data_IF_444325858849
#
_entry.id   IF_444325858849
#
_cell.length_a   1.000
_cell.length_b   1.000
_cell.length_c   1.000
_cell.angle_alpha   90.00
_cell.angle_beta   90.00
_cell.angle_gamma   90.00
#
_symmetry.space_group_name_H-M   'P 1'
#
loop_
_entity.id
_entity.type
_entity.pdbx_description
1 polymer ?
#
# COMPACT_ATOMS: atom_id res chain seq x y z
N UNK A 1 -2.70 -25.78 8.86
CA UNK A 1 -3.27 -24.46 8.03
C UNK A 1 -3.88 -23.87 8.41
N UNK A 2 -3.19 -22.41 8.85
CA UNK A 2 -3.96 -21.34 9.62
C UNK A 2 -4.78 -20.85 8.03
N UNK A 3 -6.18 -21.34 8.18
CA UNK A 3 -6.90 -20.51 7.34
C UNK A 3 -7.50 -19.22 7.72
N UNK A 4 -7.38 -18.30 7.00
CA UNK A 4 -7.34 -16.80 7.50
C UNK A 4 -8.96 -16.71 7.63
N UNK A 5 -8.91 -16.50 9.41
CA UNK A 5 -9.94 -15.98 10.02
C UNK A 5 -10.64 -14.57 9.24
N UNK A 6 -12.13 -14.70 9.08
CA UNK A 6 -12.73 -13.17 8.45
C UNK A 6 -12.66 -12.47 9.81
N UNK A 7 -11.89 -11.71 9.75
CA UNK A 7 -11.93 -10.34 10.61
C UNK A 7 -12.68 -9.32 10.26
N UNK A 8 -13.72 -9.55 11.51
CA UNK A 8 -14.85 -8.27 11.32
C UNK A 8 -15.08 -7.35 12.59
N UNK A 9 -14.72 -5.86 12.21
CA UNK A 9 -14.35 -5.19 13.28
C UNK A 9 -15.44 -4.82 14.27
N UNK A 10 -15.67 -4.15 15.32
CA UNK A 10 -17.22 -3.34 15.73
C UNK A 10 -17.98 -2.98 14.89
N UNK A 11 -17.80 -2.44 13.77
CA UNK A 11 -18.54 -2.68 12.37
C UNK A 11 -18.48 -3.40 11.26
N UNK A 12 -19.30 -4.01 10.53
CA UNK A 12 -19.37 -4.60 9.19
C UNK A 12 -19.61 -3.41 8.72
N UNK A 13 -18.50 -3.07 7.17
CA UNK A 13 -18.49 -2.77 6.37
C UNK A 13 -19.29 -3.11 4.79
N UNK A 14 -19.16 -4.53 5.02
CA UNK A 14 -19.80 -4.95 3.82
C UNK A 14 -20.81 -6.54 3.85
N UNK A 15 -22.17 -5.99 4.60
CA UNK A 15 -23.05 -6.69 4.85
C UNK A 15 -23.53 -7.78 3.72
N UNK A 16 -23.53 -8.91 4.26
CA UNK A 16 -24.41 -9.87 3.34
C UNK A 16 -23.39 -10.50 2.39
N UNK A 17 -22.20 -10.20 2.68
CA UNK A 17 -21.20 -10.85 1.56
C UNK A 17 -20.28 -11.67 2.83
N UNK A 18 -20.56 -13.02 2.80
CA UNK A 18 -19.38 -13.74 3.73
C UNK A 18 -18.09 -13.86 2.66
N UNK A 19 -17.28 -14.86 3.48
CA UNK A 19 -15.93 -15.57 2.83
C UNK A 19 -16.30 -16.25 1.32
N UNK A 20 -15.47 -15.25 0.26
CA UNK A 20 -16.10 -16.16 -0.77
C UNK A 20 -15.68 -17.50 -0.66
N UNK A 21 -16.24 -18.15 -1.67
CA UNK A 21 -16.10 -19.59 -1.65
C UNK A 21 -15.68 -20.37 -2.96
N UNK A 22 -14.97 -20.75 -3.16
CA UNK A 22 -14.89 -21.75 -4.46
C UNK A 22 -15.99 -22.92 -4.68
N UNK A 23 -16.61 -22.73 -5.38
CA UNK A 23 -17.37 -23.44 -6.39
C UNK A 23 -17.09 -23.94 -8.09
N UNK A 24 -16.04 -23.66 -8.28
CA UNK A 24 -15.91 -24.55 -9.40
C UNK A 24 -16.34 -23.82 -10.30
N UNK A 25 -16.16 -24.54 -11.80
CA UNK A 25 -16.27 -23.72 -12.90
C UNK A 25 -17.66 -23.66 -13.34
N UNK A 26 -18.44 -24.43 -12.97
CA UNK A 26 -20.11 -24.36 -13.51
C UNK A 26 -20.71 -23.59 -12.84
N UNK A 27 -20.19 -23.17 -12.14
CA UNK A 27 -21.21 -22.32 -11.05
C UNK A 27 -21.78 -20.63 -11.45
N UNK A 28 -22.38 -20.12 -11.35
CA UNK A 28 -23.09 -19.29 -12.07
C UNK A 28 -23.03 -17.93 -10.85
N UNK A 29 -22.97 -18.36 -9.62
CA UNK A 29 -22.87 -17.47 -8.35
C UNK A 29 -21.56 -16.22 -8.82
N UNK A 30 -21.74 -14.64 -8.77
CA UNK A 30 -20.93 -14.46 -8.95
C UNK A 30 -19.98 -13.80 -7.54
N UNK A 31 -20.45 -13.98 -6.38
CA UNK A 31 -19.65 -13.80 -5.50
C UNK A 31 -19.00 -15.27 -5.43
N UNK A 32 -18.20 -15.69 -5.76
CA UNK A 32 -17.34 -16.87 -6.11
C UNK A 32 -16.15 -17.65 -6.53
N UNK A 33 -15.15 -18.31 -6.32
CA UNK A 33 -14.35 -18.26 -7.45
C UNK A 33 -14.53 -19.54 -8.36
N UNK A 34 -14.30 -19.37 -9.34
CA UNK A 34 -14.78 -20.61 -10.75
C UNK A 34 -13.34 -21.22 -11.00
N UNK A 35 -12.82 -20.92 -10.51
CA UNK A 35 -10.79 -21.18 -10.93
C UNK A 35 -9.77 -20.95 -9.87
N UNK A 36 -10.35 -20.32 -8.90
CA UNK A 36 -9.11 -20.29 -7.93
C UNK A 36 -9.38 -21.14 -6.78
N UNK A 37 -9.03 -21.99 -6.41
CA UNK A 37 -9.09 -23.16 -4.96
C UNK A 37 -7.90 -22.46 -4.47
N UNK A 38 -7.60 -22.40 -3.47
CA UNK A 38 -6.52 -21.85 -2.40
C UNK A 38 -5.95 -22.78 -2.35
N UNK A 39 -6.37 -24.17 -2.18
CA UNK A 39 -5.89 -25.33 -1.66
C UNK A 39 -5.47 -26.72 -3.01
N UNK A 40 -5.51 -26.00 -4.12
CA UNK A 40 -5.68 -26.71 -5.07
C UNK A 40 -3.72 -27.13 -5.44
N UNK A 41 -3.80 -28.21 -5.43
CA UNK A 41 -1.95 -28.34 -5.90
C UNK A 41 -1.85 -28.32 -7.10
N UNK A 42 -1.13 -27.05 -7.38
CA UNK A 42 -0.44 -27.27 -9.16
C UNK A 42 1.07 -27.16 -8.98
N UNK A 43 1.84 -28.46 -9.46
CA UNK A 43 3.19 -28.92 -9.26
C UNK A 43 3.36 -29.09 -7.81
N UNK A 44 4.58 -28.14 -7.33
CA UNK A 44 5.27 -28.71 -5.79
C UNK A 44 4.14 -27.25 -4.96
N UNK A 45 3.47 -27.15 -5.49
CA UNK A 45 2.62 -25.53 -4.77
C UNK A 45 1.24 -25.42 -4.68
N UNK A 46 0.75 -25.38 -4.23
CA UNK A 46 -0.77 -24.70 -3.99
C UNK A 46 -1.27 -23.55 -4.42
N UNK A 47 -2.14 -23.58 -5.39
CA UNK A 47 -2.33 -21.91 -5.72
C UNK A 47 -2.59 -20.49 -5.08
N UNK A 48 -2.58 -20.63 -4.24
CA UNK A 48 -2.20 -19.62 -2.76
C UNK A 48 -0.38 -19.47 -2.64
N UNK A 49 0.04 -20.38 -2.63
CA UNK A 49 1.46 -20.51 -2.68
C UNK A 49 2.38 -19.88 -4.12
N UNK A 50 1.60 -20.32 -5.28
CA UNK A 50 1.97 -19.74 -6.03
C UNK A 50 1.57 -18.12 -6.61
N UNK A 51 0.03 -17.79 -6.07
CA UNK A 51 -0.15 -15.98 -6.59
C UNK A 51 -0.18 -15.54 -5.77
N UNK A 52 -0.16 -15.95 -4.58
CA UNK A 52 0.23 -14.75 -3.90
C UNK A 52 -0.44 -13.53 -3.53
N UNK A 53 -1.99 -13.85 -3.95
CA UNK A 53 -2.75 -12.26 -4.26
C UNK A 53 -2.37 -11.43 -2.78
N UNK A 54 -2.31 -9.95 -3.55
CA UNK A 54 -2.62 -8.83 -2.82
C UNK A 54 -3.81 -7.74 -2.67
N UNK A 55 -4.04 -7.26 -2.30
CA UNK A 55 -5.24 -6.08 -2.32
C UNK A 55 -4.40 -5.01 -2.27
N UNK A 56 -4.43 -3.90 -3.31
CA UNK A 56 -3.90 -2.72 -3.18
C UNK A 56 -4.99 -1.77 -2.23
N UNK A 57 -4.31 -1.35 -1.44
CA UNK A 57 -4.82 -0.26 -0.56
C UNK A 57 -5.51 1.09 -1.44
N UNK A 58 -5.08 1.85 -2.23
CA UNK A 58 -4.97 2.77 -2.59
C UNK A 58 -6.48 2.71 -3.63
N UNK A 59 -6.42 1.38 -4.59
CA UNK A 59 -7.23 1.47 -5.84
C UNK A 59 -8.64 1.05 -5.02
N UNK A 60 -8.42 0.22 -3.73
CA UNK A 60 -9.45 -0.65 -2.52
C UNK A 60 -10.16 0.35 -1.98
N UNK A 61 -9.70 1.00 -1.22
CA UNK A 61 -9.71 1.75 0.14
C UNK A 61 -10.29 3.27 -0.33
N UNK A 62 -8.80 4.13 -1.18
CA UNK A 62 -9.12 5.29 -0.92
C UNK A 62 -9.67 6.10 -2.32
N UNK A 63 -8.99 5.31 -3.82
CA UNK A 63 -9.97 5.82 -4.88
C UNK A 63 -11.31 5.60 -5.29
N UNK A 64 -11.96 6.70 -4.89
CA UNK A 64 -13.58 7.64 -5.10
C UNK A 64 -14.11 7.78 -5.76
N UNK A 65 -12.76 7.69 -7.25
CA UNK A 65 -13.98 7.24 -8.52
C UNK A 65 -13.73 8.56 -9.79
N UNK A 66 -13.23 10.12 -8.86
CA UNK A 66 -12.86 11.01 -10.00
C UNK A 66 -11.89 11.01 -10.85
N UNK A 67 -11.78 11.84 -12.11
CA UNK A 67 -11.23 11.59 -12.86
C UNK A 67 -10.90 13.03 -13.26
N UNK A 68 -9.80 13.43 -14.23
CA UNK A 68 -9.67 15.03 -14.67
C UNK A 68 -10.86 15.90 -14.93
N UNK A 69 -11.94 15.29 -15.45
CA UNK A 69 -13.00 16.11 -15.75
C UNK A 69 -14.30 16.07 -15.07
N UNK A 70 -14.09 14.92 -13.40
CA UNK A 70 -15.42 15.13 -12.28
C UNK A 70 -14.56 14.70 -11.19
N UNK A 71 -15.56 14.93 -10.41
CA UNK A 71 -15.48 14.92 -8.76
C UNK A 71 -15.82 13.26 -8.35
N UNK A 72 -15.38 13.20 -7.25
CA UNK A 72 -15.62 11.65 -6.35
C UNK A 72 -16.95 11.46 -6.74
N UNK A 73 -17.20 9.98 -7.05
CA UNK A 73 -18.40 9.56 -6.98
C UNK A 73 -19.03 8.32 -6.30
N UNK A 74 -17.97 7.94 -5.49
CA UNK A 74 -18.45 6.81 -4.40
C UNK A 74 -18.19 7.52 -2.42
N UNK A 75 -19.19 7.33 -2.02
CA UNK A 75 -18.73 7.69 -0.71
C UNK A 75 -19.11 6.56 0.18
N UNK A 76 -17.61 6.68 1.09
CA UNK A 76 -17.35 5.04 1.45
C UNK A 76 -17.52 5.31 2.86
N UNK A 77 -18.30 4.54 3.31
CA UNK A 77 -18.52 4.49 5.11
C UNK A 77 -17.70 4.48 6.40
N UNK A 78 -16.41 4.31 5.87
CA UNK A 78 -14.84 4.09 6.28
C UNK A 78 -14.09 5.85 6.76
N UNK A 79 -15.08 6.88 5.38
CA UNK A 79 -14.30 7.93 5.69
C UNK A 79 -15.31 8.91 6.50
N UNK A 80 -16.16 8.36 7.23
CA UNK A 80 -16.98 9.60 7.85
C UNK A 80 -16.88 10.34 9.00
N UNK A 81 -15.71 9.47 9.75
CA UNK A 81 -15.49 10.17 11.11
C UNK A 81 -14.73 11.83 11.00
N UNK A 82 -14.79 12.50 11.46
CA UNK A 82 -14.06 14.09 11.09
C UNK A 82 -12.87 13.51 11.68
N UNK A 83 -12.21 12.78 12.59
CA UNK A 83 -10.90 12.55 12.82
C UNK A 83 -9.80 11.75 12.12
N UNK A 84 -8.87 12.47 11.56
CA UNK A 84 -8.31 11.31 10.49
C UNK A 84 -7.85 10.01 11.08
N UNK A 85 -7.30 9.85 12.66
CA UNK A 85 -6.76 8.43 12.84
C UNK A 85 -8.10 7.87 13.25
N UNK A 86 -8.89 8.28 13.62
CA UNK A 86 -10.43 7.29 13.34
C UNK A 86 -10.84 6.81 12.33
N UNK A 87 -10.80 7.87 10.94
CA UNK A 87 -11.22 7.49 9.85
C UNK A 87 -10.34 6.15 9.61
N UNK A 88 -8.84 6.59 9.31
CA UNK A 88 -7.45 5.48 8.96
C UNK A 88 -7.98 4.07 9.63
N UNK A 89 -8.17 4.13 11.37
CA UNK A 89 -8.47 2.34 11.73
C UNK A 89 -9.61 2.31 10.93
N UNK A 90 -10.86 2.84 11.04
CA UNK A 90 -12.17 2.55 10.21
C UNK A 90 -11.77 1.76 8.88
N UNK A 91 -10.61 2.89 7.89
CA UNK A 91 -10.56 2.15 6.85
C UNK A 91 -9.79 0.83 6.69
N UNK A 92 -9.08 0.64 7.82
CA UNK A 92 -8.18 -0.26 7.99
C UNK A 92 -8.90 -1.59 8.58
N UNK A 93 -10.21 -1.51 9.47
CA UNK A 93 -11.33 -2.61 9.57
C UNK A 93 -11.73 -2.93 8.17
N UNK A 94 -12.74 -2.01 7.75
CA UNK A 94 -13.15 -2.83 6.31
C UNK A 94 -11.71 -3.02 5.00
N UNK A 95 -10.52 -2.55 5.23
CA UNK A 95 -9.68 -3.32 4.55
C UNK A 95 -9.26 -5.31 4.91
N UNK A 96 -9.19 -4.90 6.13
CA UNK A 96 -9.04 -6.49 6.50
C UNK A 96 -10.42 -7.35 6.70
N UNK A 97 -11.61 -6.68 6.69
CA UNK A 97 -12.50 -6.94 6.49
C UNK A 97 -12.82 -7.82 5.18
N UNK A 98 -12.35 -7.14 4.12
CA UNK A 98 -12.63 -6.86 2.78
C UNK A 98 -11.63 -8.55 2.48
N UNK A 99 -10.21 -7.99 2.94
CA UNK A 99 -9.01 -9.29 2.27
C UNK A 99 -9.58 -10.37 2.76
N UNK A 100 -9.68 -10.43 4.37
CA UNK A 100 -10.48 -11.98 5.02
C UNK A 100 -11.84 -12.80 4.11
N UNK A 101 -12.67 -11.71 3.71
CA UNK A 101 -13.73 -12.25 3.00
C UNK A 101 -13.07 -12.74 1.77
N UNK A 102 -12.28 -12.16 1.01
CA UNK A 102 -11.76 -12.38 -0.19
C UNK A 102 -10.68 -13.85 -0.28
N UNK A 103 -10.43 -14.15 0.95
CA UNK A 103 -9.65 -15.19 1.17
C UNK A 103 -7.90 -15.07 1.02
N UNK A 104 -7.18 -13.64 0.26
CA UNK A 104 -6.16 -13.31 0.01
C UNK A 104 -5.58 -13.20 1.27
N UNK A 105 -3.81 -14.05 0.87
CA UNK A 105 -3.04 -13.75 1.57
C UNK A 105 -2.22 -12.36 2.36
N UNK A 106 -2.27 -11.08 0.71
CA UNK A 106 -1.54 -10.20 1.57
C UNK A 106 -2.34 -8.87 1.48
N UNK A 107 -1.46 -7.73 1.49
CA UNK A 107 -1.94 -6.07 1.01
C UNK A 107 -0.73 -5.34 0.52
N UNK A 108 -0.82 -4.56 0.33
CA UNK A 108 -0.12 -3.07 -0.25
C UNK A 108 -0.49 -1.79 -0.18
N UNK A 109 0.39 -1.06 0.25
CA UNK A 109 0.01 0.52 0.67
C UNK A 109 0.90 1.54 0.50
N UNK A 110 0.77 2.52 0.09
CA UNK A 110 1.43 3.78 0.36
C UNK A 110 1.35 3.81 1.68
N UNK A 111 2.31 5.00 2.17
CA UNK A 111 2.66 5.31 3.79
C UNK A 111 1.00 6.58 3.36
N UNK A 112 0.60 7.33 2.48
CA UNK A 112 -0.62 8.38 2.56
C UNK A 112 -1.23 7.58 2.06
N UNK A 113 -1.67 6.08 2.10
CA UNK A 113 -2.86 5.61 2.08
C UNK A 113 -3.53 5.08 3.29
N UNK A 114 -2.68 5.12 4.13
CA UNK A 114 -3.52 4.38 5.60
C UNK A 114 -3.39 5.85 5.80
N UNK A 115 -2.98 6.30 6.69
CA UNK A 115 -3.45 7.72 7.30
C UNK A 115 -3.61 9.06 6.44
N UNK A 116 -4.26 10.26 7.05
CA UNK A 116 -3.30 11.48 6.44
C UNK A 116 -2.42 12.09 7.28
N UNK A 117 -1.67 12.83 6.50
CA UNK A 117 -0.27 13.40 6.37
C UNK A 117 -0.25 14.69 7.83
N UNK A 118 -1.10 15.72 7.58
CA UNK A 118 -1.64 16.44 8.69
C UNK A 118 -0.96 17.71 8.47
N UNK A 119 -0.26 18.33 9.46
CA UNK A 119 0.55 19.87 8.61
C UNK A 119 1.66 20.08 9.37
N UNK A 120 2.23 19.05 9.85
CA UNK A 120 3.94 18.92 9.56
C UNK A 120 4.12 17.58 9.63
N UNK A 121 5.52 17.68 9.78
CA UNK A 121 6.32 16.17 9.52
C UNK A 121 6.26 15.67 10.98
N UNK A 122 6.25 16.22 12.09
CA UNK A 122 5.81 15.66 13.63
C UNK A 122 4.75 14.50 13.43
N UNK A 123 3.71 15.42 13.23
CA UNK A 123 2.42 15.13 12.70
C UNK A 123 2.10 13.78 11.61
N UNK A 124 2.62 13.67 10.74
CA UNK A 124 2.73 12.30 9.73
C UNK A 124 3.44 11.34 10.29
N UNK A 125 4.56 11.66 11.54
CA UNK A 125 5.49 10.40 11.32
C UNK A 125 4.53 9.71 13.14
N UNK A 126 3.96 10.22 13.59
CA UNK A 126 3.22 10.19 14.56
C UNK A 126 1.72 9.35 14.12
N UNK A 127 0.93 9.90 13.36
CA UNK A 127 -0.25 9.46 12.37
C UNK A 127 0.31 8.28 11.58
N UNK A 128 1.47 8.08 11.00
CA UNK A 128 1.70 6.66 10.71
C UNK A 128 2.23 5.80 11.11
N UNK A 129 3.01 6.21 12.79
CA UNK A 129 3.29 5.34 13.73
C UNK A 129 2.06 4.52 13.94
N UNK A 130 0.70 5.40 14.55
CA UNK A 130 -0.35 5.13 14.91
C UNK A 130 -1.07 4.31 14.59
N UNK A 131 -1.00 4.40 13.27
CA UNK A 131 -2.30 2.86 12.05
C UNK A 131 -1.48 2.02 11.96
N UNK A 132 0.19 2.16 11.73
CA UNK A 132 1.21 1.08 11.92
C UNK A 132 1.18 -0.12 13.00
N UNK A 133 1.02 1.04 14.33
CA UNK A 133 0.43 0.04 15.19
C UNK A 133 -0.86 -0.61 15.36
N UNK A 134 -1.75 -0.40 14.75
CA UNK A 134 -3.15 -0.70 14.60
C UNK A 134 -3.14 -1.80 13.31
N UNK A 135 -2.57 -1.74 12.25
CA UNK A 135 -2.37 -2.30 11.27
C UNK A 135 -1.63 -3.77 11.87
N UNK A 136 -0.38 -3.71 12.41
CA UNK A 136 0.19 -4.81 13.32
C UNK A 136 -0.75 -5.92 14.12
N UNK A 137 -1.42 -5.62 14.67
CA UNK A 137 -2.96 -6.23 15.52
C UNK A 137 -3.75 -6.68 14.69
N UNK A 138 -4.04 -6.22 13.44
CA UNK A 138 -4.97 -6.77 12.49
C UNK A 138 -4.28 -7.85 11.58
N UNK A 139 -2.85 -7.76 11.56
CA UNK A 139 -1.97 -9.05 11.01
C UNK A 139 -1.98 -9.94 12.14
N UNK A 140 -1.63 -9.85 13.15
CA UNK A 140 -1.91 -11.07 14.22
C UNK A 140 -3.14 -11.43 14.48
N UNK A 141 -3.98 -10.68 14.23
CA UNK A 141 -5.78 -11.21 14.24
C UNK A 141 -5.91 -12.04 13.10
N UNK A 142 -5.84 -11.42 11.51
CA UNK A 142 -5.97 -12.34 10.90
C UNK A 142 -4.91 -12.96 10.10
N UNK A 143 -3.74 -13.29 10.34
CA UNK A 143 -2.89 -13.83 9.49
C UNK A 143 -2.35 -13.52 7.91
N UNK A 144 -3.11 -12.43 8.09
CA UNK A 144 -2.78 -11.62 7.06
C UNK A 144 -1.38 -10.65 6.98
N UNK A 145 -0.77 -10.98 5.84
CA UNK A 145 0.85 -10.26 5.66
C UNK A 145 1.05 -9.08 4.75
N UNK A 146 1.71 -8.29 5.40
CA UNK A 146 2.28 -7.09 4.23
C UNK A 146 3.10 -8.03 2.91
N UNK A 147 2.65 -8.23 1.82
CA UNK A 147 3.71 -8.05 0.61
C UNK A 147 4.76 -6.71 0.14
N UNK A 148 4.33 -5.69 0.57
CA UNK A 148 5.23 -4.34 0.19
C UNK A 148 4.42 -3.01 0.99
N UNK A 149 5.38 -2.06 0.94
CA UNK A 149 4.59 -1.01 1.34
C UNK A 149 5.67 0.08 0.71
N UNK A 150 5.73 1.67 0.84
CA UNK A 150 6.10 2.41 -0.61
C UNK A 150 5.69 3.87 0.51
N UNK A 151 6.54 4.50 -0.26
CA UNK A 151 6.36 5.96 -0.38
C UNK A 151 5.16 6.91 -1.20
N UNK A 152 4.01 7.67 -1.18
CA UNK A 152 3.42 8.15 -2.02
C UNK A 152 4.32 9.36 -2.50
N UNK A 153 5.33 9.68 -3.06
CA UNK A 153 6.19 10.69 -3.20
C UNK A 153 6.01 11.72 -4.57
N UNK A 154 4.74 11.72 -5.29
CA UNK A 154 4.17 11.95 -6.37
C UNK A 154 2.42 12.82 -6.26
N UNK A 155 1.59 12.87 -5.40
CA UNK A 155 0.70 13.27 -5.78
C UNK A 155 0.69 14.27 -4.79
N UNK A 156 1.38 15.13 -3.42
CA UNK A 156 1.23 16.07 -2.82
C UNK A 156 2.19 17.42 -3.84
N UNK A 157 1.69 18.53 -3.95
CA UNK A 157 2.08 19.53 -5.07
C UNK A 157 3.57 19.86 -4.81
N UNK A 158 4.23 19.60 -3.88
CA UNK A 158 5.51 19.68 -3.52
C UNK A 158 6.56 18.65 -4.36
N UNK A 159 5.70 17.69 -4.64
CA UNK A 159 6.53 16.79 -5.91
C UNK A 159 6.27 16.85 -7.32
N UNK A 160 5.79 18.43 -7.40
CA UNK A 160 5.76 18.47 -8.75
C UNK A 160 6.44 18.77 -10.16
N UNK A 161 7.90 19.01 -9.47
CA UNK A 161 9.32 18.36 -10.39
C UNK A 161 9.99 17.83 -10.16
N UNK A 162 9.46 16.55 -9.74
CA UNK A 162 10.32 15.21 -8.81
C UNK A 162 10.18 15.21 -7.57
N UNK A 163 10.82 13.90 -6.83
CA UNK A 163 11.10 13.71 -5.67
C UNK A 163 12.53 13.34 -5.07
N UNK A 164 13.19 12.61 -5.57
CA UNK A 164 14.34 12.21 -5.86
C UNK A 164 15.76 12.80 -7.01
N UNK A 165 14.46 13.54 -7.98
CA UNK A 165 15.11 14.08 -9.53
C UNK A 165 14.79 15.78 -8.94
N UNK A 166 14.44 16.11 -7.76
CA UNK A 166 13.83 17.57 -8.12
C UNK A 166 15.00 18.48 -7.84
N UNK A 167 15.52 19.49 -8.63
CA UNK A 167 16.10 20.18 -8.97
C UNK A 167 16.16 20.95 -7.57
N UNK A 168 15.35 20.90 -6.86
CA UNK A 168 15.29 21.65 -5.39
C UNK A 168 16.27 20.62 -4.96
N UNK A 169 16.78 20.44 -3.57
CA UNK A 169 17.18 19.42 -3.04
C UNK A 169 16.39 19.45 -1.83
N UNK A 170 15.66 20.16 -1.39
CA UNK A 170 14.72 20.73 -0.20
C UNK A 170 13.40 19.51 -0.22
N UNK A 171 13.22 19.40 -1.04
CA UNK A 171 11.80 18.68 -1.66
C UNK A 171 12.70 17.23 -1.38
N UNK A 172 13.92 16.88 -2.03
CA UNK A 172 14.46 15.32 -1.91
C UNK A 172 14.91 15.13 -0.28
N UNK A 173 14.82 15.76 0.51
CA UNK A 173 15.13 15.83 1.96
C UNK A 173 13.75 15.29 2.49
N UNK A 174 12.70 16.31 1.85
CA UNK A 174 11.15 15.62 2.33
C UNK A 174 11.05 14.47 1.92
N UNK A 175 11.27 14.13 0.64
CA UNK A 175 10.90 12.50 0.15
C UNK A 175 12.10 11.74 0.50
N UNK A 176 13.17 11.81 1.40
CA UNK A 176 13.94 11.35 1.62
C UNK A 176 13.30 11.01 3.34
N UNK A 177 12.40 11.70 3.75
CA UNK A 177 12.06 11.25 5.20
C UNK A 177 11.01 10.39 5.08
N UNK A 178 10.19 10.65 4.10
CA UNK A 178 9.08 9.66 3.44
C UNK A 178 9.06 8.47 3.31
N UNK A 179 10.19 8.51 2.42
CA UNK A 179 10.45 7.24 2.25
C UNK A 179 11.50 6.68 3.68
N UNK A 180 11.87 6.81 4.45
CA UNK A 180 12.19 6.81 5.90
C UNK A 180 11.36 5.71 6.26
N UNK A 181 10.28 7.25 6.68
CA UNK A 181 8.91 6.21 7.64
C UNK A 181 8.49 5.15 6.96
N UNK A 182 8.37 5.30 5.02
CA UNK A 182 7.61 4.10 4.83
C UNK A 182 8.15 2.56 4.48
N UNK A 183 9.47 2.98 4.71
CA UNK A 183 10.49 2.06 5.20
C UNK A 183 10.25 1.06 6.57
N UNK A 184 10.38 2.15 7.58
CA UNK A 184 10.32 1.43 9.39
C UNK A 184 8.60 1.14 9.25
N UNK A 185 8.09 1.66 8.68
CA UNK A 185 6.53 0.78 8.60
C UNK A 185 6.54 -0.71 7.99
N UNK A 186 7.22 -0.47 6.88
CA UNK A 186 6.85 -1.74 6.07
C UNK A 186 8.09 -2.76 6.98
N UNK A 187 8.63 -2.38 7.53
CA UNK A 187 9.50 -3.26 8.40
C UNK A 187 8.75 -3.64 9.58
N UNK A 188 8.04 -2.66 9.91
CA UNK A 188 7.35 -2.89 11.38
C UNK A 188 6.14 -3.92 11.25
N UNK A 189 5.83 -3.99 9.79
CA UNK A 189 4.39 -4.69 9.32
C UNK A 189 5.01 -6.36 8.62
N UNK A 190 6.45 -6.48 9.05
CA UNK A 190 7.06 -7.32 8.10
C UNK A 190 6.76 -8.06 6.77
N UNK A 191 7.11 -6.55 6.31
CA UNK A 191 6.87 -6.44 4.81
C UNK A 191 7.95 -7.21 3.79
N UNK A 192 7.39 -8.18 3.03
CA UNK A 192 8.35 -9.21 2.12
C UNK A 192 9.11 -7.94 1.25
N UNK A 193 8.96 -6.87 0.30
CA UNK A 193 9.33 -5.84 -0.30
C UNK A 193 9.49 -4.91 0.03
N UNK A 194 9.90 -3.84 -0.60
CA UNK A 194 9.67 -2.57 -1.08
C UNK A 194 9.79 -2.12 -1.99
N UNK A 195 8.96 -0.81 -2.41
CA UNK A 195 8.33 -0.54 -3.79
C UNK A 195 8.92 1.11 -3.96
N UNK A 196 9.62 1.32 -5.78
CA UNK A 196 10.13 2.61 -5.63
C UNK A 196 8.91 2.92 -7.62
N UNK A 197 8.10 3.42 -6.96
CA UNK A 197 7.22 3.72 -8.47
C UNK A 197 7.75 5.25 -8.41
N UNK A 198 8.34 5.43 -9.34
CA UNK A 198 8.73 6.87 -10.34
C UNK A 198 7.76 7.93 -10.50
N UNK A 199 6.87 7.95 -10.40
CA UNK A 199 5.40 9.27 -10.52
C UNK A 199 5.89 10.28 -10.98
N UNK A 200 6.68 11.07 -10.25
CA UNK A 200 7.66 12.21 -10.71
C UNK A 200 8.92 12.04 -11.48
N UNK A 201 9.62 11.16 -11.07
CA UNK A 201 10.89 10.46 -11.39
C UNK A 201 11.24 10.51 -12.79
N UNK A 202 10.89 11.97 -13.26
CA UNK A 202 10.66 12.23 -14.98
C UNK A 202 11.08 13.53 -15.38
N UNK A 203 10.95 14.07 -16.30
CA UNK A 203 10.51 15.51 -16.79
C UNK A 203 9.20 15.59 -17.58
N UNK A 204 9.28 16.74 -17.75
CA UNK A 204 7.87 17.02 -18.57
C UNK A 204 8.65 17.66 -19.90
N UNK A 205 9.96 18.59 -20.02
CA UNK A 205 10.35 18.65 -20.64
C UNK A 205 11.92 18.93 -20.84
N UNK A 206 12.64 18.62 -21.57
CA UNK A 206 14.09 18.18 -21.85
C UNK A 206 14.57 19.70 -21.75
N UNK A 207 14.15 20.58 -21.79
CA UNK A 207 14.92 22.05 -22.14
C UNK A 207 14.70 22.77 -20.47
N UNK A 208 14.73 22.40 -19.57
CA UNK A 208 15.08 22.66 -18.16
C UNK A 208 15.30 21.25 -17.41
N UNK A 209 15.51 20.09 -17.92
CA UNK A 209 16.02 18.98 -17.10
C UNK A 209 17.35 18.80 -17.61
N UNK A 210 18.33 18.61 -16.32
CA UNK A 210 19.72 18.02 -16.91
C UNK A 210 19.12 16.56 -16.25
N UNK A 211 19.32 15.95 -17.04
CA UNK A 211 18.99 14.34 -17.44
C UNK A 211 19.62 13.67 -16.05
N UNK A 212 21.13 13.63 -16.61
CA UNK A 212 21.94 12.93 -16.24
C UNK A 212 22.04 13.26 -14.47
N UNK A 213 22.15 14.48 -14.47
CA UNK A 213 21.87 14.41 -12.87
C UNK A 213 21.22 14.31 -11.75
N UNK A 214 19.91 14.30 -12.13
CA UNK A 214 18.44 13.84 -11.98
C UNK A 214 18.86 11.83 -11.94
N UNK A 215 19.22 11.60 -12.93
CA UNK A 215 19.67 10.12 -12.85
C UNK A 215 20.59 9.45 -11.72
N UNK A 216 21.63 10.50 -11.43
CA UNK A 216 22.22 10.32 -10.46
C UNK A 216 22.54 10.58 -9.16
N UNK A 217 21.23 11.56 -8.67
CA UNK A 217 20.31 11.81 -7.72
C UNK A 217 19.92 10.99 -7.44
N UNK A 218 18.65 10.49 -8.17
CA UNK A 218 17.96 8.96 -7.63
C UNK A 218 18.84 7.86 -7.79
N UNK A 219 19.73 7.62 -8.50
CA UNK A 219 20.98 6.22 -7.88
C UNK A 219 21.57 6.46 -6.39
N UNK A 220 21.64 7.40 -6.50
CA UNK A 220 22.05 7.80 -4.95
C UNK A 220 20.97 7.89 -3.40
N UNK A 221 19.89 8.08 -4.14
CA UNK A 221 18.65 8.69 -3.24
C UNK A 221 18.44 6.77 -3.07
N UNK A 222 18.07 5.50 -4.06
CA UNK A 222 17.91 4.41 -3.87
C UNK A 222 19.20 3.78 -3.47
N UNK A 223 20.49 4.23 -3.34
CA UNK A 223 21.65 3.14 -2.64
C UNK A 223 21.22 3.70 -1.16
N UNK A 224 20.85 5.08 -0.56
CA UNK A 224 20.87 5.62 0.65
C UNK A 224 19.62 4.82 1.27
N UNK A 225 18.22 4.56 0.70
CA UNK A 225 17.28 3.76 0.95
C UNK A 225 17.76 2.37 1.77
N UNK A 226 18.08 1.95 0.46
CA UNK A 226 18.79 0.34 0.40
C UNK A 226 19.47 0.09 1.44
N UNK A 227 20.45 0.78 1.88
CA UNK A 227 21.19 0.65 2.93
C UNK A 227 20.92 1.17 4.45
N UNK A 228 20.16 2.33 4.49
CA UNK A 228 19.11 2.55 5.66
C UNK A 228 18.65 1.13 6.22
N UNK A 229 17.59 0.14 5.24
CA UNK A 229 16.64 -0.16 5.10
C UNK A 229 17.47 -1.66 6.06
N UNK A 230 18.34 -1.96 5.10
CA UNK A 230 19.22 -2.99 5.47
C UNK A 230 20.02 -3.30 6.85
N UNK A 231 20.62 -1.77 7.31
CA UNK A 231 20.95 -1.10 8.57
C UNK A 231 19.87 -1.61 9.93
N UNK A 232 18.57 -1.00 9.31
CA UNK A 232 17.42 -1.48 10.30
C UNK A 232 16.82 -3.26 9.98
N UNK A 233 18.00 -3.89 9.13
CA UNK A 233 17.24 -5.24 9.33
C UNK A 233 16.54 -5.54 8.22
N UNK A 234 15.72 -4.90 7.47
CA UNK A 234 15.03 -5.21 6.45
C UNK A 234 15.40 -6.42 5.65
N UNK A 235 15.29 -7.54 5.19
CA UNK A 235 15.72 -8.71 4.15
C UNK A 235 14.95 -8.84 3.01
N UNK A 236 13.77 -8.39 2.91
CA UNK A 236 13.22 -8.10 2.16
C UNK A 236 13.60 -7.61 0.65
N UNK A 237 12.82 -7.89 -0.67
CA UNK A 237 13.42 -6.85 -2.11
C UNK A 237 13.22 -5.85 -1.76
N UNK A 238 13.89 -5.00 -2.59
CA UNK A 238 13.57 -3.51 -3.44
C UNK A 238 13.54 -3.90 -5.09
N UNK A 239 12.01 -3.36 -4.90
CA UNK A 239 11.54 -3.41 -6.79
C UNK A 239 11.86 -1.74 -6.73
N UNK A 240 12.06 -2.12 -8.87
CA UNK A 240 11.63 -0.92 -8.93
C UNK A 240 10.34 -0.98 -9.97
N UNK A 241 9.62 -0.20 -10.38
CA UNK A 241 8.71 -0.51 -10.78
C UNK A 241 8.40 0.52 -12.12
N UNK A 242 8.64 0.26 -13.16
CA UNK A 242 8.60 0.58 -14.66
C UNK A 242 7.81 0.85 -14.81
N UNK A 243 7.54 2.97 -15.49
CA UNK A 243 6.39 2.80 -16.72
C UNK A 243 7.00 3.75 -17.46
N UNK A 244 6.59 3.88 -18.69
CA UNK A 244 7.32 4.90 -19.73
C UNK A 244 6.15 6.38 -19.58
#
# INVERSE_FOLDING_TARGET
MNTTQVLIGEQEYFPGISKIPFEGKASKNPLAFKYYDENQMVGNKTMKEHFRFAVCYWHSFVGKGSDPFGRDTRHFAWDDASDPIVRAQAKMDAAFEFITKLGVPFYCFHDLDLVDEGQNLAEYEKNLQSIVTYAKGKQEASGVKLLWGTANLFSHPRYMNGAATNPDFRVLTYAATQVKNALDATIALGGQNYVFWGGREGYMTLLNTQMRREQEHLARFLHLAKDYARQQGFQGTFFIEPKP
#
